data_IF_111191354237
#
_entry.id   IF_111191354237
#
_cell.length_a   1.000
_cell.length_b   1.000
_cell.length_c   1.000
_cell.angle_alpha   90.00
_cell.angle_beta   90.00
_cell.angle_gamma   90.00
#
_symmetry.space_group_name_H-M   'P 1'
#
loop_
_entity.id
_entity.type
_entity.pdbx_description
1 polymer ?
#
# COMPACT_ATOMS: atom_id res chain seq x y z
N UNK A 1 53.25 -3.69 -65.48
CA UNK A 1 52.79 -3.98 -64.01
C UNK A 1 51.65 -3.47 -63.82
N UNK A 2 50.63 -4.30 -63.78
CA UNK A 2 49.58 -3.67 -63.16
C UNK A 2 49.24 -3.96 -62.17
N UNK A 3 48.77 -2.96 -60.73
CA UNK A 3 48.45 -2.95 -59.83
C UNK A 3 47.31 -3.11 -59.09
N UNK A 4 46.88 -4.45 -58.79
CA UNK A 4 45.52 -4.77 -58.30
C UNK A 4 45.13 -3.81 -56.70
N UNK A 5 44.18 -3.22 -57.01
CA UNK A 5 43.82 -2.28 -55.56
C UNK A 5 42.57 -3.78 -55.04
N UNK A 6 42.89 -4.26 -53.68
CA UNK A 6 41.89 -4.70 -53.07
C UNK A 6 41.55 -3.91 -51.78
N UNK A 7 39.99 -3.44 -51.91
CA UNK A 7 39.53 -3.01 -51.63
C UNK A 7 38.88 -4.14 -50.10
N UNK A 8 39.18 -4.03 -48.70
CA UNK A 8 38.50 -4.26 -47.51
C UNK A 8 37.18 -3.99 -47.66
N UNK A 9 35.86 -4.94 -47.47
CA UNK A 9 34.76 -4.75 -47.23
C UNK A 9 34.87 -4.63 -45.82
N UNK A 10 34.20 -3.82 -45.01
CA UNK A 10 33.95 -3.45 -43.75
C UNK A 10 32.06 -4.37 -43.95
N UNK A 11 32.59 -5.44 -43.01
CA UNK A 11 31.06 -5.64 -42.45
C UNK A 11 30.51 -5.40 -41.00
N UNK A 12 29.68 -4.18 -41.30
CA UNK A 12 29.37 -3.53 -39.96
C UNK A 12 28.05 -4.85 -39.53
N UNK A 13 28.36 -5.38 -38.41
CA UNK A 13 27.60 -6.66 -37.77
C UNK A 13 26.61 -5.64 -36.76
N UNK A 14 25.30 -5.30 -37.53
CA UNK A 14 24.25 -5.05 -36.63
C UNK A 14 23.73 -5.97 -35.31
N UNK A 15 24.17 -5.45 -34.20
CA UNK A 15 23.65 -6.39 -33.15
C UNK A 15 22.21 -5.70 -32.85
N UNK A 16 21.25 -6.42 -33.23
CA UNK A 16 19.86 -6.50 -32.59
C UNK A 16 19.68 -6.96 -31.41
N UNK A 17 20.02 -6.46 -30.70
CA UNK A 17 19.53 -6.67 -28.86
C UNK A 17 18.53 -6.75 -28.42
N UNK A 18 17.96 -8.33 -28.72
CA UNK A 18 16.26 -9.30 -28.67
C UNK A 18 16.42 -8.33 -26.82
N UNK A 19 15.36 -7.28 -26.88
CA UNK A 19 15.13 -7.08 -24.90
C UNK A 19 14.28 -8.55 -25.20
N UNK A 20 14.43 -9.19 -24.25
CA UNK A 20 13.31 -10.25 -23.79
C UNK A 20 12.50 -9.26 -23.23
N UNK A 21 10.85 -8.91 -24.13
CA UNK A 21 9.75 -9.03 -23.54
C UNK A 21 9.38 -10.21 -22.31
N UNK A 22 9.50 -9.71 -21.11
CA UNK A 22 8.91 -9.88 -19.92
C UNK A 22 7.41 -11.04 -19.99
N UNK A 23 7.57 -12.14 -20.41
CA UNK A 23 6.29 -12.90 -20.62
C UNK A 23 4.79 -12.33 -19.17
N UNK A 24 5.08 -11.25 -18.64
CA UNK A 24 4.43 -10.96 -17.57
C UNK A 24 4.08 -9.60 -17.35
N UNK A 25 3.89 -8.97 -18.12
CA UNK A 25 3.79 -7.41 -18.32
C UNK A 25 2.18 -7.03 -18.93
N UNK A 26 1.48 -7.97 -18.38
CA UNK A 26 -0.09 -7.90 -18.25
C UNK A 26 -0.77 -7.50 -17.33
N UNK A 27 -1.16 -6.11 -16.45
CA UNK A 27 -2.08 -5.89 -15.90
C UNK A 27 -3.19 -7.04 -15.61
N UNK A 28 -3.33 -7.43 -14.17
CA UNK A 28 -4.70 -8.20 -13.98
C UNK A 28 -5.19 -7.28 -12.99
N UNK A 29 -6.42 -7.41 -13.52
CA UNK A 29 -7.78 -7.01 -12.53
C UNK A 29 -7.80 -7.66 -10.88
N UNK A 30 -7.62 -6.98 -9.70
CA UNK A 30 -8.14 -7.69 -8.74
C UNK A 30 -9.00 -7.37 -8.35
N UNK A 31 -10.09 -6.42 -8.44
CA UNK A 31 -11.39 -6.11 -8.27
C UNK A 31 -12.16 -6.39 -9.90
N UNK A 32 -13.39 -6.91 -10.16
CA UNK A 32 -13.88 -7.67 -11.01
C UNK A 32 -14.50 -6.79 -11.97
N UNK A 33 -15.07 -5.42 -10.95
CA UNK A 33 -16.27 -4.31 -11.36
C UNK A 33 -17.53 -5.00 -11.20
N UNK A 34 -18.00 -6.06 -10.18
CA UNK A 34 -19.26 -6.68 -9.95
C UNK A 34 -19.81 -7.06 -8.71
N UNK A 35 -18.80 -7.69 -7.76
CA UNK A 35 -18.36 -7.89 -6.82
C UNK A 35 -17.54 -8.10 -6.11
N UNK A 36 -17.23 -8.41 -4.75
CA UNK A 36 -15.98 -8.75 -3.78
C UNK A 36 -15.38 -10.18 -3.85
N UNK A 37 -15.50 -10.73 -5.06
CA UNK A 37 -14.98 -12.38 -5.60
C UNK A 37 -13.34 -12.02 -5.69
N UNK A 38 -12.76 -12.90 -4.70
CA UNK A 38 -11.24 -12.63 -5.09
C UNK A 38 -11.07 -11.93 -3.26
N UNK A 39 -11.97 -11.50 -2.49
CA UNK A 39 -11.70 -10.56 -1.41
C UNK A 39 -12.51 -11.60 -0.35
N UNK A 40 -11.70 -11.28 1.14
CA UNK A 40 -12.38 -11.67 2.08
C UNK A 40 -12.58 -10.35 2.87
N UNK A 41 -13.84 -10.21 3.35
CA UNK A 41 -14.23 -9.44 4.66
C UNK A 41 -13.79 -9.44 5.98
N UNK A 42 -13.22 -8.58 6.58
CA UNK A 42 -13.25 -8.52 8.19
C UNK A 42 -13.59 -7.28 8.94
N UNK A 43 -14.44 -7.78 9.81
CA UNK A 43 -14.55 -6.37 10.58
C UNK A 43 -14.24 -6.52 12.42
N UNK A 44 -13.28 -5.60 12.83
CA UNK A 44 -13.30 -5.60 13.77
C UNK A 44 -14.37 -5.61 14.96
N UNK A 45 -13.69 -5.31 16.45
CA UNK A 45 -14.46 -5.00 17.38
C UNK A 45 -15.67 -3.58 17.15
N UNK A 46 -16.88 -3.62 17.78
CA UNK A 46 -17.47 -2.63 17.66
C UNK A 46 -16.66 -1.86 18.55
N UNK A 47 -16.60 -0.49 18.18
CA UNK A 47 -15.60 0.73 19.21
C UNK A 47 -16.97 2.06 19.61
N UNK A 48 -16.54 2.20 20.75
CA UNK A 48 -17.17 3.17 21.27
C UNK A 48 -16.72 4.60 20.62
N UNK A 49 -17.54 5.95 20.79
CA UNK A 49 -16.89 7.23 20.56
C UNK A 49 -15.69 7.65 20.42
N UNK A 50 -14.23 6.91 21.11
CA UNK A 50 -13.63 7.22 21.71
C UNK A 50 -12.43 6.14 21.03
N UNK A 51 -12.79 5.11 20.33
CA UNK A 51 -12.16 4.02 19.50
C UNK A 51 -11.63 3.13 20.35
N UNK A 52 -12.46 2.78 21.26
CA UNK A 52 -12.34 1.60 22.76
C UNK A 52 -13.27 0.69 22.21
N UNK A 53 -12.63 -1.05 21.84
CA UNK A 53 -14.06 -1.74 21.95
C UNK A 53 -14.71 -1.95 22.81
N UNK A 54 -16.05 -2.27 22.68
CA UNK A 54 -17.47 -2.10 23.55
C UNK A 54 -17.88 -3.73 24.36
N UNK A 55 -17.45 -4.56 23.35
CA UNK A 55 -17.27 -5.75 23.58
C UNK A 55 -16.15 -6.65 23.72
N UNK A 56 -14.88 -6.02 22.74
CA UNK A 56 -13.67 -6.82 22.79
C UNK A 56 -13.52 -8.28 21.49
N UNK A 57 -14.94 -8.63 21.28
CA UNK A 57 -15.36 -9.43 19.96
C UNK A 57 -15.22 -8.56 18.76
N UNK A 58 -14.56 -9.43 17.58
CA UNK A 58 -15.29 -8.83 16.27
C UNK A 58 -16.36 -9.39 15.65
N UNK A 59 -16.33 -8.94 14.83
CA UNK A 59 -17.95 -8.66 13.67
C UNK A 59 -17.55 -9.79 13.13
N UNK A 60 -16.27 -10.40 12.65
CA UNK A 60 -15.65 -11.14 12.21
C UNK A 60 -15.35 -11.56 10.79
N UNK A 61 -15.23 -12.59 10.21
CA UNK A 61 -14.13 -12.83 8.67
C UNK A 61 -15.61 -13.40 8.02
N UNK A 62 -15.73 -12.54 7.07
CA UNK A 62 -16.61 -12.75 5.89
C UNK A 62 -18.68 -12.34 6.56
N UNK A 63 -18.58 -11.58 7.28
CA UNK A 63 -19.47 -10.98 8.25
C UNK A 63 -19.55 -9.70 8.53
N UNK A 64 -20.46 -9.13 7.41
CA UNK A 64 -20.80 -7.60 7.20
C UNK A 64 -22.53 -7.14 7.32
N UNK A 65 -22.79 -7.11 8.18
CA UNK A 65 -24.27 -7.32 7.99
C UNK A 65 -24.89 -5.53 8.06
N UNK A 66 -23.74 -4.75 8.24
CA UNK A 66 -23.86 -3.07 8.21
C UNK A 66 -23.38 -2.69 6.87
N UNK A 67 -22.81 -3.73 5.92
CA UNK A 67 -22.41 -3.20 4.46
C UNK A 67 -21.68 -2.26 4.42
N UNK A 68 -20.63 -2.53 5.20
CA UNK A 68 -19.52 -1.85 5.68
C UNK A 68 -18.49 -1.71 4.05
N UNK A 69 -18.31 -3.25 3.71
CA UNK A 69 -17.90 -2.90 2.00
C UNK A 69 -18.51 -3.32 1.41
N UNK A 70 -19.00 -2.45 0.43
CA UNK A 70 -20.58 -2.25 -0.74
C UNK A 70 -20.28 -2.25 -2.11
N UNK A 71 -20.90 -2.43 -3.11
CA UNK A 71 -20.78 -2.18 -4.68
C UNK A 71 -21.49 -1.24 -4.95
N UNK A 72 -21.39 0.11 -5.06
CA UNK A 72 -22.08 1.18 -5.69
C UNK A 72 -21.64 1.58 -7.06
N UNK A 73 -22.49 2.58 -7.92
CA UNK A 73 -22.83 3.26 -8.98
C UNK A 73 -21.79 4.57 -8.92
N UNK A 74 -20.96 4.68 -9.55
CA UNK A 74 -20.46 6.05 -9.60
C UNK A 74 -19.88 6.68 -10.78
N UNK A 75 -21.03 7.30 -11.42
CA UNK A 75 -20.91 8.02 -13.23
C UNK A 75 -20.90 6.85 -14.16
N UNK A 76 -21.70 5.45 -13.36
CA UNK A 76 -21.75 4.38 -14.99
C UNK A 76 -21.13 3.62 -14.69
N UNK A 77 -19.58 3.47 -13.49
CA UNK A 77 -18.86 2.46 -13.57
C UNK A 77 -19.08 1.94 -11.76
N UNK A 78 -19.03 0.63 -11.75
CA UNK A 78 -19.11 -0.15 -10.42
C UNK A 78 -17.78 0.53 -9.41
N UNK A 79 -18.12 0.59 -8.48
CA UNK A 79 -16.92 0.99 -7.65
C UNK A 79 -17.25 0.09 -5.81
N UNK A 80 -16.07 -0.03 -5.44
CA UNK A 80 -15.85 -0.54 -4.10
C UNK A 80 -16.43 0.55 -3.27
N UNK A 81 -17.29 0.70 -2.20
CA UNK A 81 -17.69 2.03 -1.04
C UNK A 81 -17.47 1.30 -0.29
N UNK A 82 -16.73 1.45 0.63
CA UNK A 82 -15.72 1.34 2.35
C UNK A 82 -16.64 2.39 3.16
N UNK A 83 -17.90 2.38 3.84
CA UNK A 83 -18.47 2.93 4.63
C UNK A 83 -18.11 3.90 5.77
N UNK A 84 -16.72 2.90 6.01
CA UNK A 84 -15.87 3.56 7.77
C UNK A 84 -16.66 3.67 8.96
N UNK A 85 -18.43 3.00 8.79
CA UNK A 85 -19.10 2.59 10.27
C UNK A 85 -18.09 1.77 11.06
N UNK A 86 -17.21 0.93 10.67
CA UNK A 86 -16.75 -0.24 11.76
C UNK A 86 -15.44 0.09 11.08
N UNK A 87 -14.13 -0.28 11.87
CA UNK A 87 -12.75 -0.72 11.95
C UNK A 87 -12.57 -2.16 11.17
N UNK A 88 -11.84 -2.20 10.18
CA UNK A 88 -11.77 -3.83 9.21
C UNK A 88 -10.88 -3.30 8.07
N UNK A 89 -11.22 -4.24 7.21
CA UNK A 89 -10.64 -4.72 5.69
C UNK A 89 -10.70 -5.35 4.50
N UNK A 90 -10.85 -5.10 3.87
CA UNK A 90 -10.96 -6.15 2.56
C UNK A 90 -9.85 -6.33 2.19
N UNK A 91 -9.80 -8.01 2.05
CA UNK A 91 -8.39 -8.55 2.39
C UNK A 91 -8.33 -9.37 0.84
N UNK A 92 -6.92 -9.34 0.30
CA UNK A 92 -7.41 -10.17 -0.95
C UNK A 92 -6.84 -11.61 -0.40
N UNK A 93 -7.76 -12.38 -1.45
CA UNK A 93 -7.49 -14.11 -0.75
C UNK A 93 -6.16 -14.82 -1.05
N UNK A 94 -5.55 -14.14 -2.22
CA UNK A 94 -4.44 -14.56 -2.51
C UNK A 94 -3.18 -13.73 -2.41
N UNK A 95 -1.64 -14.47 -1.75
CA UNK A 95 -1.19 -13.28 -1.59
C UNK A 95 0.09 -12.84 -2.67
N UNK A 96 0.71 -12.23 -3.01
CA UNK A 96 1.62 -11.51 -3.57
C UNK A 96 2.91 -11.27 -3.28
N UNK A 97 4.11 -11.22 -4.15
CA UNK A 97 4.93 -10.60 -4.42
C UNK A 97 5.78 -10.51 -5.36
N UNK A 98 6.69 -9.27 -5.44
CA UNK A 98 7.47 -9.19 -6.41
C UNK A 98 6.20 -8.36 -7.53
N UNK A 99 5.71 -7.20 -7.21
CA UNK A 99 4.73 -6.91 -7.81
C UNK A 99 4.93 -5.35 -8.10
N UNK A 100 3.91 -4.18 -9.44
CA UNK A 100 3.09 -3.45 -8.82
C UNK A 100 1.64 -3.30 -9.11
N UNK A 101 1.33 -2.61 -7.85
CA UNK A 101 0.15 -2.83 -7.86
C UNK A 101 -0.42 -0.85 -7.81
N UNK A 102 -1.74 -0.85 -8.35
CA UNK A 102 -1.91 0.17 -8.58
C UNK A 102 -4.08 0.14 -8.58
N UNK A 103 -3.90 1.38 -7.93
CA UNK A 103 -5.80 1.93 -7.76
C UNK A 103 -6.15 2.92 -7.62
N UNK A 104 -7.25 3.75 -7.59
CA UNK A 104 -7.62 4.85 -7.30
C UNK A 104 -8.47 4.76 -6.05
N UNK A 105 -8.28 5.82 -5.23
CA UNK A 105 -9.46 5.96 -4.17
C UNK A 105 -9.90 7.58 -4.65
N UNK A 106 -11.16 7.43 -3.90
CA UNK A 106 -11.99 8.69 -3.80
C UNK A 106 -12.32 9.30 -2.54
N UNK A 107 -12.13 10.38 -1.66
CA UNK A 107 -13.09 10.67 -0.25
C UNK A 107 -14.44 10.69 -0.50
N UNK A 108 -15.30 9.91 0.55
CA UNK A 108 -16.98 10.40 0.51
C UNK A 108 -17.47 11.44 1.26
N UNK A 109 -18.17 11.52 2.06
CA UNK A 109 -18.88 12.22 2.42
C UNK A 109 -18.71 12.27 3.71
N UNK A 110 -19.23 10.77 4.37
CA UNK A 110 -19.48 10.82 5.61
C UNK A 110 -17.95 9.87 6.53
N UNK A 111 -18.52 10.37 7.61
CA UNK A 111 -17.20 9.82 8.73
C UNK A 111 -18.02 9.63 10.08
N UNK A 112 -16.96 8.66 10.93
CA UNK A 112 -17.92 7.87 11.81
C UNK A 112 -17.04 8.25 13.37
N UNK A 113 -17.67 7.45 14.67
CA UNK A 113 -16.92 7.75 15.69
C UNK A 113 -15.58 8.78 16.17
N UNK A 114 -14.78 8.29 16.28
CA UNK A 114 -13.74 9.13 16.83
C UNK A 114 -13.18 10.31 15.51
N UNK A 115 -13.25 9.58 14.31
CA UNK A 115 -13.20 10.23 12.74
C UNK A 115 -13.98 11.56 12.51
N UNK A 116 -14.94 11.69 13.38
CA UNK A 116 -16.12 12.64 12.94
C UNK A 116 -15.44 14.25 13.49
N UNK A 117 -15.69 15.30 11.96
CA UNK A 117 -15.13 16.17 12.20
C UNK A 117 -13.66 16.01 11.86
N UNK A 118 -12.94 15.03 11.91
CA UNK A 118 -11.50 15.42 11.59
C UNK A 118 -11.10 14.90 9.90
N UNK A 119 -9.30 14.41 9.61
CA UNK A 119 -9.53 13.52 8.66
C UNK A 119 -9.77 12.61 9.01
N UNK A 120 -10.14 11.89 7.30
CA UNK A 120 -10.38 10.95 6.69
C UNK A 120 -9.53 10.20 7.03
N UNK A 121 -9.67 8.90 7.08
CA UNK A 121 -8.87 7.62 7.10
C UNK A 121 -9.30 6.34 6.70
N UNK A 122 -8.57 5.28 6.03
CA UNK A 122 -7.86 4.36 5.33
C UNK A 122 -6.74 4.23 5.38
N UNK A 123 -6.26 2.95 4.53
CA UNK A 123 -5.24 2.88 4.51
C UNK A 123 -4.96 1.45 3.05
N UNK A 124 -3.74 1.58 2.31
CA UNK A 124 -3.65 0.63 1.86
C UNK A 124 -2.24 -0.50 2.65
N UNK A 125 -3.06 -1.66 3.02
CA UNK A 125 -2.00 -2.21 3.83
C UNK A 125 -1.63 -3.77 2.64
N UNK A 126 -0.16 -3.98 2.69
CA UNK A 126 0.60 -4.50 1.54
C UNK A 126 1.72 -5.69 2.44
N UNK A 127 1.63 -6.39 2.04
CA UNK A 127 2.29 -8.02 2.33
C UNK A 127 1.59 -8.52 3.64
N UNK A 128 0.36 -8.33 4.11
CA UNK A 128 -0.24 -8.47 4.98
C UNK A 128 -0.31 -10.23 5.28
N UNK A 129 0.42 -10.54 6.82
CA UNK A 129 0.74 -12.02 7.36
C UNK A 129 -0.47 -12.43 8.63
N UNK A 130 -0.39 -13.52 8.56
CA UNK A 130 -0.93 -13.87 9.96
C UNK A 130 -2.53 -14.25 9.89
N UNK A 131 -3.06 -13.95 11.02
CA UNK A 131 -4.82 -14.34 10.97
C UNK A 131 -5.09 -12.63 11.27
N UNK A 132 -6.55 -12.73 10.10
CA UNK A 132 -7.66 -11.39 10.41
C UNK A 132 -7.19 -10.94 11.78
N UNK A 133 -7.36 -9.52 11.96
CA UNK A 133 -7.43 -9.14 13.41
C UNK A 133 -6.43 -9.10 14.24
N UNK A 134 -5.41 -9.05 13.84
CA UNK A 134 -3.94 -9.10 14.71
C UNK A 134 -4.40 -8.57 16.05
N UNK A 135 -3.92 -9.64 17.00
CA UNK A 135 -3.40 -9.11 18.26
C UNK A 135 -2.65 -8.51 19.23
N UNK A 136 -1.90 -7.36 18.20
CA UNK A 136 -0.96 -7.06 18.67
C UNK A 136 -1.02 -5.43 18.58
N UNK A 137 -0.70 -4.72 19.53
CA UNK A 137 -0.15 -3.48 19.63
C UNK A 137 -1.66 -2.40 19.54
N UNK A 138 -1.58 -1.08 18.85
CA UNK A 138 -2.68 -0.15 18.85
C UNK A 138 -4.02 -0.38 18.19
N UNK A 139 -4.10 -1.44 16.85
CA UNK A 139 -4.67 -1.83 15.76
C UNK A 139 -5.83 -2.09 16.28
N UNK A 140 -6.57 -2.51 17.36
CA UNK A 140 -7.78 -2.78 17.75
C UNK A 140 -8.24 -4.51 17.23
N UNK A 141 -7.18 -4.92 17.21
CA UNK A 141 -7.79 -6.53 16.20
C UNK A 141 -8.49 -6.21 15.00
N UNK A 142 -8.14 -5.00 14.29
CA UNK A 142 -8.95 -4.77 12.98
C UNK A 142 -8.21 -5.13 12.01
N UNK A 143 -6.86 -5.44 11.80
CA UNK A 143 -5.64 -5.54 10.32
C UNK A 143 -5.27 -6.36 11.13
N UNK A 144 -4.59 -7.13 9.79
CA UNK A 144 -3.42 -8.43 9.72
C UNK A 144 -1.97 -7.57 9.71
N UNK A 145 -1.03 -8.63 10.52
CA UNK A 145 0.25 -7.63 10.25
C UNK A 145 0.67 -7.10 9.29
N UNK A 146 1.43 -6.30 8.72
CA UNK A 146 1.51 -5.38 7.71
C UNK A 146 2.24 -4.36 7.26
N UNK A 147 3.31 -3.95 6.28
CA UNK A 147 3.38 -2.95 6.06
C UNK A 147 1.92 -1.76 5.47
N UNK A 148 2.14 -0.59 5.77
CA UNK A 148 0.97 0.46 5.56
C UNK A 148 1.39 1.48 4.40
N UNK A 149 0.81 1.55 3.39
CA UNK A 149 0.63 2.67 2.85
C UNK A 149 -0.20 3.68 3.20
N UNK A 150 0.19 4.82 3.94
CA UNK A 150 -1.04 5.50 4.22
C UNK A 150 -2.17 6.13 3.50
N UNK A 151 -3.62 6.18 4.13
CA UNK A 151 -4.63 6.65 2.59
C UNK A 151 -5.65 7.75 4.24
N UNK A 152 -4.47 8.50 4.27
CA UNK A 152 -5.27 9.65 5.16
C UNK A 152 -5.35 10.87 4.77
N UNK A 153 -6.56 11.89 4.75
CA UNK A 153 -6.44 13.20 4.27
C UNK A 153 -5.52 14.10 4.56
N UNK A 154 -4.73 14.48 3.85
CA UNK A 154 -3.62 15.50 3.71
C UNK A 154 -2.54 14.64 4.21
N UNK A 155 -2.25 13.36 4.63
CA UNK A 155 -0.83 12.72 4.87
C UNK A 155 -1.05 11.14 4.01
N UNK A 156 -1.51 10.91 3.14
CA UNK A 156 -1.61 10.34 2.09
C UNK A 156 -0.41 10.13 1.28
N UNK A 157 0.20 8.76 1.84
CA UNK A 157 1.92 8.74 1.42
C UNK A 157 2.89 8.24 2.61
N UNK A 158 2.04 8.65 3.80
CA UNK A 158 2.83 8.27 5.15
C UNK A 158 3.21 6.91 5.17
N UNK A 159 4.18 6.50 5.76
CA UNK A 159 4.04 4.59 6.10
C UNK A 159 3.86 4.44 7.62
N UNK A 160 2.78 3.47 8.00
CA UNK A 160 3.13 2.69 9.23
C UNK A 160 3.73 1.25 9.44
N UNK A 161 3.97 1.26 10.37
CA UNK A 161 4.32 -0.39 10.67
C UNK A 161 2.82 -1.05 11.22
N UNK A 162 2.07 -1.53 10.79
CA UNK A 162 1.33 -2.24 11.56
C UNK A 162 1.70 -3.56 12.14
N UNK A 163 0.51 -3.64 13.43
CA UNK A 163 1.11 -5.45 14.24
C UNK A 163 2.55 -5.99 13.95
N UNK A 164 3.70 -4.95 14.11
CA UNK A 164 4.95 -5.52 14.10
C UNK A 164 5.22 -5.83 13.00
N UNK A 165 5.01 -4.95 11.64
CA UNK A 165 5.64 -4.33 10.69
C UNK A 165 6.93 -3.68 10.91
N UNK A 166 7.91 -3.72 9.59
CA UNK A 166 9.45 -2.73 9.80
C UNK A 166 9.92 -2.57 8.70
N UNK A 167 10.09 -1.28 8.75
CA UNK A 167 11.33 -1.05 7.40
C UNK A 167 12.05 -0.34 8.17
N UNK A 168 12.81 -0.14 7.44
CA UNK A 168 14.60 0.96 7.06
C UNK A 168 14.34 2.34 6.21
N UNK A 169 14.00 2.89 6.37
CA UNK A 169 13.59 4.12 5.91
C UNK A 169 14.42 5.55 5.94
N UNK A 170 15.11 5.94 4.84
CA UNK A 170 16.10 7.22 5.27
C UNK A 170 15.55 8.26 5.44
N UNK A 171 15.61 9.32 6.61
CA UNK A 171 14.96 10.26 7.44
C UNK A 171 15.98 11.36 7.51
N UNK A 172 15.04 12.61 7.89
CA UNK A 172 15.64 13.64 8.24
C UNK A 172 14.54 13.84 9.99
N UNK A 173 14.94 14.16 10.86
CA UNK A 173 14.55 14.57 12.24
C UNK A 173 13.47 16.25 11.56
N UNK A 174 12.37 16.09 11.88
CA UNK A 174 11.88 17.29 11.83
C UNK A 174 11.27 18.14 13.06
N UNK A 175 11.21 17.46 14.02
CA UNK A 175 11.13 17.74 15.52
C UNK A 175 10.99 16.49 16.29
N UNK A 176 10.61 16.43 17.48
CA UNK A 176 11.29 15.44 18.76
C UNK A 176 10.40 14.00 18.30
N UNK A 177 8.85 13.91 17.65
CA UNK A 177 8.20 13.11 17.35
C UNK A 177 8.02 12.79 16.14
N UNK A 178 8.72 13.48 15.09
CA UNK A 178 8.58 13.36 13.20
C UNK A 178 9.82 13.30 12.91
N UNK A 179 9.89 12.58 11.87
CA UNK A 179 11.02 12.00 10.94
C UNK A 179 10.01 11.59 9.77
N UNK A 180 10.81 12.54 8.99
CA UNK A 180 10.26 12.92 7.34
C UNK A 180 11.08 12.29 6.67
N UNK A 181 10.54 11.29 5.15
CA UNK A 181 11.40 10.96 4.18
C UNK A 181 12.23 11.92 3.72
N UNK A 182 13.66 11.73 3.56
CA UNK A 182 14.29 12.25 2.54
C UNK A 182 15.50 10.83 1.55
N UNK A 183 15.58 11.33 0.73
CA UNK A 183 16.15 10.06 -0.22
C UNK A 183 17.86 10.26 0.40
N UNK A 184 18.81 11.73 0.87
CA UNK A 184 19.68 11.62 1.92
C UNK A 184 19.60 11.61 2.58
N UNK A 185 18.69 11.26 3.58
CA UNK A 185 18.27 11.35 5.19
C UNK A 185 19.54 9.82 5.64
N UNK A 186 19.29 10.31 6.87
CA UNK A 186 19.99 9.19 7.65
C UNK A 186 19.20 7.64 7.63
N UNK A 187 19.35 6.55 7.73
CA UNK A 187 18.28 5.65 7.38
C UNK A 187 18.19 4.74 9.05
N UNK A 188 16.70 4.51 9.05
CA UNK A 188 16.19 4.54 10.59
C UNK A 188 15.24 3.53 10.11
N UNK A 189 15.56 2.81 11.54
CA UNK A 189 14.63 1.35 11.56
C UNK A 189 12.86 1.70 12.04
N UNK A 190 12.05 1.69 11.44
CA UNK A 190 10.52 2.59 12.16
C UNK A 190 10.02 1.03 12.57
N UNK A 191 9.67 0.90 13.70
CA UNK A 191 9.57 -0.24 14.09
C UNK A 191 8.51 -0.10 15.44
N UNK A 192 7.47 -0.74 16.19
CA UNK A 192 7.30 -0.24 17.18
C UNK A 192 8.21 -0.68 18.58
N UNK A 193 8.27 0.22 19.15
CA UNK A 193 9.21 0.49 20.48
C UNK A 193 10.28 0.79 19.59
N UNK A 194 10.97 1.47 18.73
CA UNK A 194 12.06 1.59 18.10
C UNK A 194 11.61 3.46 18.51
N UNK A 195 13.22 4.42 18.62
CA UNK A 195 13.57 5.53 18.66
C UNK A 195 12.61 5.94 18.00
N UNK A 196 12.39 6.01 16.84
CA UNK A 196 11.76 6.95 15.86
C UNK A 196 10.26 6.46 15.50
N UNK A 197 10.05 5.61 16.49
CA UNK A 197 8.63 4.91 16.36
C UNK A 197 7.97 4.05 15.10
N UNK A 198 6.82 3.60 14.53
CA UNK A 198 5.97 3.13 13.74
C UNK A 198 5.35 3.67 12.28
N UNK A 199 6.07 5.19 12.49
CA UNK A 199 5.39 6.27 11.85
C UNK A 199 6.46 7.02 11.11
N UNK A 200 6.15 6.74 9.71
CA UNK A 200 7.05 7.98 9.09
C UNK A 200 6.47 8.92 7.90
N UNK A 201 6.78 10.28 8.02
CA UNK A 201 6.14 11.09 7.47
C UNK A 201 6.33 11.06 5.98
N UNK A 202 5.34 11.03 5.03
CA UNK A 202 6.01 11.64 3.49
C UNK A 202 6.96 12.71 3.06
N UNK A 203 7.18 12.41 2.03
CA UNK A 203 7.57 13.93 1.75
C UNK A 203 7.35 14.91 0.75
N UNK A 204 6.16 15.80 1.28
CA UNK A 204 5.93 16.75 0.34
C UNK A 204 3.82 16.40 0.18
N UNK A 205 3.52 16.95 -0.25
CA UNK A 205 2.16 16.81 -0.63
C UNK A 205 2.03 16.42 -2.00
N UNK A 206 1.04 15.45 -2.78
CA UNK A 206 0.81 15.28 -3.95
C UNK A 206 -1.05 14.38 -4.28
N UNK A 207 -1.47 14.94 -2.72
CA UNK A 207 -3.04 14.56 -2.56
C UNK A 207 -4.03 15.37 -3.67
N UNK A 208 -4.61 15.04 -4.21
CA UNK A 208 -6.00 15.50 -4.89
C UNK A 208 -7.19 16.25 -3.89
N UNK A 209 -7.45 17.69 -4.14
CA UNK A 209 -8.70 17.18 -3.35
C UNK A 209 -9.22 16.92 -2.71
N UNK A 210 -10.52 16.46 -1.75
CA UNK A 210 -11.37 15.99 -1.43
C UNK A 210 -12.37 15.74 -2.44
N UNK A 211 -12.85 14.37 -2.86
CA UNK A 211 -14.18 14.69 -3.92
C UNK A 211 -13.44 14.49 -5.12
N UNK A 212 -12.12 14.37 -5.25
CA UNK A 212 -11.07 13.93 -6.50
C UNK A 212 -10.56 12.67 -6.94
N UNK A 213 -10.75 11.67 -7.77
CA UNK A 213 -9.20 10.71 -7.35
C UNK A 213 -7.97 10.76 -7.52
N UNK A 214 -7.89 10.03 -7.01
CA UNK A 214 -6.07 10.12 -6.28
C UNK A 214 -5.48 8.73 -6.92
N UNK A 215 -4.81 8.48 -7.36
CA UNK A 215 -3.71 7.17 -8.17
C UNK A 215 -2.70 6.59 -7.04
N UNK A 216 -2.48 5.64 -6.54
CA UNK A 216 -1.85 4.66 -5.65
C UNK A 216 -1.16 4.11 -6.68
N UNK A 217 0.48 4.46 -6.52
CA UNK A 217 1.19 2.96 -7.05
C UNK A 217 2.39 2.54 -5.82
N UNK A 218 1.82 1.49 -5.70
CA UNK A 218 3.03 0.33 -5.06
C UNK A 218 4.06 -0.36 -5.67
N UNK A 219 4.79 -0.46 -5.89
CA UNK A 219 5.76 -1.19 -6.35
C UNK A 219 6.86 -2.26 -4.94
N UNK A 220 6.63 -3.19 -4.66
CA UNK A 220 7.22 -4.34 -4.01
C UNK A 220 8.14 -5.00 -4.92
N UNK A 221 9.47 -5.27 -4.60
CA UNK A 221 10.46 -5.79 -5.13
C UNK A 221 11.53 -7.11 -4.12
N UNK A 222 11.58 -8.01 -3.73
CA UNK A 222 12.35 -8.33 -2.57
C UNK A 222 11.83 -7.90 -1.12
N UNK A 223 12.93 -7.24 -0.90
CA UNK A 223 12.66 -6.44 0.97
C UNK A 223 12.30 -5.03 0.55
N UNK A 224 12.39 -4.46 -0.79
CA UNK A 224 12.29 -2.98 -1.17
C UNK A 224 11.05 -2.58 -1.42
N UNK A 225 9.90 -1.43 -0.91
CA UNK A 225 9.03 -0.87 -1.55
C UNK A 225 8.86 0.36 -1.98
N UNK A 226 8.34 0.96 -2.86
CA UNK A 226 7.97 2.08 -3.48
C UNK A 226 6.76 2.59 -3.44
N UNK A 227 6.54 3.70 -2.52
CA UNK A 227 5.00 4.55 -2.55
C UNK A 227 5.03 5.83 -3.25
N UNK A 228 4.02 5.87 -4.32
CA UNK A 228 3.77 6.93 -5.16
C UNK A 228 2.11 7.52 -5.39
N UNK A 229 1.90 8.52 -5.23
CA UNK A 229 0.86 8.96 -4.83
C UNK A 229 0.77 10.39 -6.00
N UNK A 230 0.11 9.97 -7.08
CA UNK A 230 -0.20 10.97 -8.02
C UNK A 230 0.98 11.12 -9.23
N UNK A 231 1.84 9.99 -9.21
CA UNK A 231 2.98 10.13 -9.82
C UNK A 231 4.41 10.64 -9.60
N UNK A 232 3.84 11.10 -8.09
CA UNK A 232 5.17 11.23 -7.19
C UNK A 232 5.78 10.56 -6.28
N UNK A 233 6.86 10.70 -6.31
CA UNK A 233 7.22 9.11 -4.70
C UNK A 233 7.50 9.85 -3.47
N UNK A 234 6.58 9.36 -2.98
CA UNK A 234 6.81 9.73 -1.68
C UNK A 234 7.72 9.16 0.19
N UNK A 235 7.80 8.07 -0.58
CA UNK A 235 8.90 7.20 -0.03
C UNK A 235 9.47 6.08 -0.11
N UNK A 236 10.77 5.42 -0.10
CA UNK A 236 11.29 4.27 -0.25
C UNK A 236 11.79 3.46 0.92
N UNK A 237 11.21 2.28 1.22
CA UNK A 237 11.17 1.59 2.15
C UNK A 237 12.51 0.47 1.90
N UNK A 238 13.21 0.12 2.61
CA UNK A 238 14.26 -0.82 3.06
C UNK A 238 13.89 -2.41 3.69
N UNK A 239 14.47 -3.02 3.16
CA UNK A 239 14.47 -3.90 4.14
C UNK A 239 13.19 -4.41 5.22
N UNK A 240 12.12 -4.51 4.28
CA UNK A 240 10.97 -4.76 4.65
C UNK A 240 10.60 -6.06 5.54
N UNK A 241 10.44 -5.70 6.72
CA UNK A 241 10.33 -7.26 7.82
C UNK A 241 8.95 -7.43 9.04
N UNK A 242 9.09 -8.08 9.78
CA UNK A 242 8.35 -7.65 10.40
C UNK A 242 9.03 -8.61 12.21
N UNK A 243 8.09 -8.39 13.23
CA UNK A 243 8.67 -9.02 14.50
C UNK A 243 7.59 -9.64 14.37
N UNK A 244 8.17 -10.93 14.94
CA UNK A 244 7.22 -12.44 15.40
C UNK A 244 7.72 -13.17 16.26
N UNK A 245 7.29 -12.94 17.33
CA UNK A 245 7.81 -14.03 18.95
C UNK A 245 8.82 -13.20 19.02
N UNK A 246 9.59 -12.16 18.83
CA UNK A 246 10.49 -12.04 19.34
C UNK A 246 11.93 -11.93 18.54
N UNK A 247 11.55 -12.32 17.00
CA UNK A 247 12.45 -12.49 15.79
C UNK A 247 11.77 -11.55 15.09
N UNK A 248 12.70 -11.08 13.90
CA UNK A 248 12.50 -10.28 12.88
C UNK A 248 12.84 -11.40 12.09
N UNK A 249 11.85 -11.40 10.65
CA UNK A 249 11.72 -11.91 9.76
C UNK A 249 11.32 -11.23 8.34
N UNK A 250 11.50 -11.68 7.73
CA UNK A 250 11.85 -10.97 6.22
C UNK A 250 10.13 -10.76 5.61
N UNK A 251 9.29 -9.36 5.43
CA UNK A 251 7.97 -9.84 5.33
C UNK A 251 8.10 -9.05 3.59
N UNK A 252 8.63 -9.79 2.66
CA UNK A 252 8.25 -9.41 1.29
C UNK A 252 7.19 -10.18 0.54
N UNK A 253 6.20 -10.66 0.88
CA UNK A 253 4.72 -11.82 0.24
C UNK A 253 4.11 -11.32 1.43
N UNK A 254 2.73 -11.79 1.00
CA UNK A 254 1.34 -11.39 1.78
C UNK A 254 0.43 -11.19 0.72
N UNK A 255 -0.90 -10.59 1.60
CA UNK A 255 -2.41 -10.54 0.93
C UNK A 255 -1.77 -8.85 0.89
N UNK A 256 -2.84 -8.62 0.09
CA UNK A 256 -3.15 -7.12 0.21
C UNK A 256 -4.52 -6.77 0.49
N UNK A 257 -4.64 -5.51 1.75
CA UNK A 257 -5.52 -5.54 2.10
C UNK A 257 -6.07 -3.25 2.14
N UNK A 258 -7.20 -3.19 2.00
CA UNK A 258 -8.07 -2.02 1.82
C UNK A 258 -8.59 -1.60 3.38
N UNK A 259 -8.35 -0.49 3.94
CA UNK A 259 -9.23 -0.39 5.36
C UNK A 259 -10.24 0.38 5.38
N UNK A 260 -10.85 -0.33 6.47
CA UNK A 260 -11.80 0.43 6.83
C UNK A 260 -11.72 1.04 8.01
N UNK A 261 -11.50 2.58 8.17
CA UNK A 261 -11.24 3.33 9.55
C UNK A 261 -11.88 4.47 10.03
N UNK A 262 -12.97 4.41 9.94
CA UNK A 262 -13.75 5.68 10.31
C UNK A 262 -13.80 6.79 9.36
N UNK A 263 -13.77 6.28 8.48
CA UNK A 263 -14.60 7.53 6.94
C UNK A 263 -14.75 6.40 5.96
N UNK A 264 -15.78 7.31 5.25
CA UNK A 264 -15.75 6.85 3.82
C UNK A 264 -15.40 7.31 2.89
N UNK A 265 -14.81 6.29 2.28
CA UNK A 265 -14.24 6.06 0.63
C UNK A 265 -14.49 5.11 -0.09
N UNK A 266 -13.83 5.39 -1.78
CA UNK A 266 -14.30 4.78 -2.54
C UNK A 266 -12.88 4.41 -2.88
N UNK A 267 -13.05 3.35 -3.84
CA UNK A 267 -11.61 2.80 -4.96
C UNK A 267 -12.23 2.04 -5.97
N UNK A 268 -11.71 2.00 -7.35
CA UNK A 268 -11.81 1.57 -8.34
C UNK A 268 -10.03 1.10 -9.24
N UNK A 269 -10.40 0.43 -10.38
CA UNK A 269 -9.35 0.40 -11.12
C UNK A 269 -7.99 -0.34 -10.24
N UNK A 270 -8.26 -1.32 -9.31
CA UNK A 270 -7.05 -2.11 -8.46
C UNK A 270 -6.77 -2.96 -9.41
N UNK A 271 -5.77 -3.28 -10.01
CA UNK A 271 -4.99 -4.29 -10.79
C UNK A 271 -3.81 -4.08 -9.77
N UNK A 272 -3.22 -5.20 -10.41
CA UNK A 272 -1.63 -5.68 -10.26
C UNK A 272 -0.57 -6.46 -11.52
N UNK A 273 0.14 -6.17 -11.44
CA UNK A 273 1.22 -6.63 -12.77
C UNK A 273 2.49 -7.22 -12.03
N UNK A 274 3.16 -8.41 -12.19
CA UNK A 274 4.19 -8.49 -11.92
C UNK A 274 5.68 -8.04 -12.44
N UNK A 275 6.60 -7.75 -11.41
CA UNK A 275 8.28 -7.38 -11.57
C UNK A 275 8.99 -7.85 -11.87
N UNK A 276 10.11 -7.56 -12.26
CA UNK A 276 11.22 -8.11 -12.34
C UNK A 276 12.57 -7.70 -11.38
N UNK A 277 11.98 -6.32 -11.17
CA UNK A 277 12.73 -5.09 -10.72
C UNK A 277 11.96 -4.14 -10.24
N UNK A 278 12.75 -3.34 -9.49
CA UNK A 278 12.04 -2.27 -9.12
C UNK A 278 12.45 -0.96 -10.52
N UNK A 279 11.71 -0.17 -10.59
CA UNK A 279 12.15 1.07 -11.49
C UNK A 279 13.30 2.36 -11.05
N UNK A 280 14.44 2.24 -12.05
CA UNK A 280 15.75 3.14 -10.85
C UNK A 280 14.84 4.25 -10.90
N UNK A 281 14.76 4.89 -11.72
CA UNK A 281 13.75 6.10 -11.37
C UNK A 281 13.15 6.66 -10.37
N UNK A 282 12.64 5.56 -9.77
CA UNK A 282 11.85 5.94 -8.76
C UNK A 282 12.89 6.09 -7.25
N UNK A 283 13.39 5.25 -7.24
CA UNK A 283 14.81 5.59 -6.39
C UNK A 283 15.79 6.23 -6.13
N UNK A 284 15.97 7.11 -7.24
CA UNK A 284 17.15 7.93 -7.64
C UNK A 284 16.76 9.48 -7.44
N UNK A 285 15.38 9.31 -6.74
CA UNK A 285 14.34 10.69 -6.25
C UNK A 285 14.94 11.55 -5.41
#
# INVERSE_FOLDING_TARGET
MKSKFILPLLLCGILFAFTKVSKNDHWKQLYNGKDLTGWDTYIGPDLDDKGKPINGLPIGLNNDPRHVFSIVKDSGENIIRISGENWGAISTKKEYENYHLQLQFKWGALSWGQKRGKKKDSGLLYHSVGKYGADYGADYGAWMRSQEFQVEQGNCGDYWGVAGGMADIPVVKRSDTAYVYSPQGALSIFSEGSKVGRHCVKQGDAENPTGQWNTLDLYCHGDTSIHVVNGKVMRVLYHNRQKDNGQELPLTKGKIQIQSEGAEVFYRQIQIKAIDRLPVELIKQ
#
